data_IF_383110278065
#
_entry.id   IF_383110278065
#
_cell.length_a   1.000
_cell.length_b   1.000
_cell.length_c   1.000
_cell.angle_alpha   90.00
_cell.angle_beta   90.00
_cell.angle_gamma   90.00
#
_symmetry.space_group_name_H-M   'P 1'
#
loop_
_entity.id
_entity.type
_entity.pdbx_description
1 polymer ?
#
# COMPACT_ATOMS: atom_id res chain seq x y z
N UNK A 1 9.89 4.53 9.73
CA UNK A 1 9.15 5.10 8.96
C UNK A 1 7.85 3.97 8.57
N UNK A 2 6.70 4.28 8.62
CA UNK A 2 5.89 3.72 8.95
C UNK A 2 4.56 3.71 7.49
N UNK A 3 3.76 3.13 7.02
CA UNK A 3 3.14 3.80 6.12
C UNK A 3 1.28 3.69 6.71
N UNK A 4 0.70 4.56 6.24
CA UNK A 4 -0.70 4.47 7.00
C UNK A 4 -1.53 4.65 6.15
N UNK A 5 -2.48 3.72 6.22
CA UNK A 5 -3.57 3.16 5.12
C UNK A 5 -4.95 3.84 5.42
N UNK A 6 -5.49 4.93 5.23
CA UNK A 6 -6.93 4.68 5.09
C UNK A 6 -8.26 4.34 4.21
N UNK A 7 -8.89 3.09 5.11
CA UNK A 7 -10.09 2.94 4.20
C UNK A 7 -10.86 3.83 3.82
N UNK A 8 -11.64 3.55 3.17
CA UNK A 8 -13.09 4.03 2.77
C UNK A 8 -14.13 3.86 3.68
N UNK A 9 -14.09 2.57 4.17
CA UNK A 9 -14.67 2.56 5.30
C UNK A 9 -14.60 2.84 6.78
N UNK A 10 -13.37 4.34 6.83
CA UNK A 10 -12.96 4.65 8.03
C UNK A 10 -11.83 3.98 9.29
N UNK A 11 -11.53 3.15 8.31
CA UNK A 11 -10.58 2.22 8.84
C UNK A 11 -8.96 2.13 8.58
N UNK A 12 -7.89 2.43 9.91
CA UNK A 12 -6.58 2.80 9.69
C UNK A 12 -6.05 1.34 9.75
N UNK A 13 -4.68 1.44 8.71
CA UNK A 13 -4.35 0.19 8.94
C UNK A 13 -2.38 1.04 8.63
N UNK A 14 -1.70 0.79 9.90
CA UNK A 14 -0.45 0.97 9.85
C UNK A 14 0.18 -0.05 9.60
N UNK A 15 1.51 0.27 8.91
CA UNK A 15 2.25 -1.29 8.54
C UNK A 15 3.69 -0.60 9.03
N UNK A 16 3.95 -0.95 10.08
CA UNK A 16 5.58 -0.30 10.83
C UNK A 16 6.44 -0.85 10.02
N UNK A 17 7.70 -0.41 9.76
CA UNK A 17 8.66 -0.79 9.24
C UNK A 17 8.78 -1.09 7.84
N UNK A 18 7.90 -0.45 6.91
CA UNK A 18 7.08 -0.31 5.33
C UNK A 18 8.85 -0.34 4.31
N UNK A 19 8.84 -1.22 3.94
CA UNK A 19 9.51 -2.01 3.12
C UNK A 19 9.07 -1.94 1.62
N UNK A 20 7.94 -2.51 1.18
CA UNK A 20 7.51 -2.23 -0.41
C UNK A 20 6.23 -2.61 -0.51
N UNK A 21 5.32 -2.64 -1.46
CA UNK A 21 4.28 -2.76 -2.18
C UNK A 21 4.56 -3.75 -3.37
N UNK A 22 4.03 -4.91 -2.98
CA UNK A 22 3.67 -5.59 -4.33
C UNK A 22 2.20 -5.64 -5.05
N UNK A 23 2.03 -5.63 -6.32
CA UNK A 23 0.81 -5.77 -7.24
C UNK A 23 0.87 -6.80 -9.12
N UNK A 24 -0.29 -7.04 -9.07
CA UNK A 24 -0.42 -7.86 -10.27
C UNK A 24 -1.05 -6.70 -11.01
N UNK A 25 0.26 -6.14 -12.47
CA UNK A 25 -0.81 -5.43 -13.38
C UNK A 25 -0.42 -6.02 -14.86
N UNK A 26 -1.10 -7.10 -15.78
CA UNK A 26 -0.39 -7.83 -16.29
C UNK A 26 1.10 -8.68 -16.02
N UNK A 27 1.98 -8.63 -15.19
CA UNK A 27 3.07 -9.09 -14.50
C UNK A 27 2.86 -8.67 -13.33
N UNK A 28 3.81 -9.33 -12.29
CA UNK A 28 3.85 -8.51 -10.80
C UNK A 28 5.10 -7.24 -10.72
N UNK A 29 4.86 -6.89 -10.44
CA UNK A 29 5.11 -5.25 -10.21
C UNK A 29 5.46 -5.44 -8.56
N UNK A 30 6.69 -4.16 -7.66
CA UNK A 30 6.50 -4.05 -6.85
C UNK A 30 7.36 -2.73 -7.08
N UNK A 31 6.65 -2.02 -5.53
CA UNK A 31 7.76 -0.67 -5.28
C UNK A 31 8.18 -0.35 -4.41
N UNK A 32 9.31 -0.20 -4.30
CA UNK A 32 10.18 -0.01 -2.27
C UNK A 32 9.80 1.05 -1.97
N UNK A 33 9.87 1.07 -0.97
CA UNK A 33 9.78 2.72 0.14
C UNK A 33 10.51 3.69 -0.67
N UNK A 34 11.27 3.73 -1.21
CA UNK A 34 12.11 5.06 -1.82
C UNK A 34 11.77 5.19 -3.14
N UNK A 35 10.83 4.54 -3.59
CA UNK A 35 9.98 4.36 -5.07
C UNK A 35 9.06 5.02 -4.75
N UNK A 36 8.55 5.26 -3.22
CA UNK A 36 6.74 5.46 -3.11
C UNK A 36 6.17 6.23 -3.99
N UNK A 37 6.64 7.52 -4.46
CA UNK A 37 5.99 8.49 -5.02
C UNK A 37 5.11 7.89 -6.47
N UNK A 38 5.84 6.22 -6.92
CA UNK A 38 5.64 5.94 -8.15
C UNK A 38 4.32 5.25 -7.91
N UNK A 39 3.84 5.44 -7.20
CA UNK A 39 2.59 4.60 -6.66
C UNK A 39 1.75 5.02 -7.11
N UNK A 40 0.40 4.32 -8.14
CA UNK A 40 -0.68 4.65 -8.77
C UNK A 40 -1.40 3.29 -8.57
N UNK A 41 -2.48 4.06 -7.61
CA UNK A 41 -3.74 3.22 -7.00
C UNK A 41 -4.66 2.75 -8.63
N UNK A 42 -5.19 2.02 -8.49
CA UNK A 42 -6.25 1.42 -9.50
C UNK A 42 -7.30 0.59 -8.87
N UNK A 43 -8.00 0.84 -8.80
CA UNK A 43 -9.76 0.37 -8.17
C UNK A 43 -9.83 -1.18 -8.56
N UNK A 44 -9.54 -1.97 -9.78
CA UNK A 44 -9.48 -3.47 -9.65
C UNK A 44 -8.17 -4.55 -9.23
N UNK A 45 -7.38 -3.14 -8.58
CA UNK A 45 -5.66 -4.19 -8.37
C UNK A 45 -5.77 -4.47 -6.71
N UNK A 46 -5.37 -5.22 -6.31
CA UNK A 46 -5.13 -5.46 -5.34
C UNK A 46 -3.56 -5.52 -4.52
N UNK A 47 -3.28 -4.57 -3.62
CA UNK A 47 -2.19 -4.17 -3.60
C UNK A 47 -1.55 -4.84 -1.98
N UNK A 48 -0.63 -5.52 -2.21
CA UNK A 48 0.29 -6.45 -0.44
C UNK A 48 0.97 -4.84 -0.16
N UNK A 49 0.79 -4.59 1.03
CA UNK A 49 1.51 -3.54 1.43
C UNK A 49 2.43 -4.81 2.47
N UNK A 50 3.92 -4.53 2.61
CA UNK A 50 5.43 -4.89 2.95
C UNK A 50 5.42 -4.23 4.64
N UNK A 51 6.16 -4.60 5.24
CA UNK A 51 6.62 -4.18 6.68
C UNK A 51 6.44 -5.50 7.65
N UNK A 52 6.72 -4.76 9.27
CA UNK A 52 6.52 -5.97 9.98
C UNK A 52 5.56 -6.04 10.19
N UNK A 53 4.52 -5.63 9.81
CA UNK A 53 3.31 -6.44 9.70
C UNK A 53 2.55 -5.88 8.24
N UNK A 54 1.87 -7.21 7.65
CA UNK A 54 1.16 -7.01 6.07
C UNK A 54 -0.03 -6.74 6.24
N UNK A 55 -0.47 -5.92 5.19
CA UNK A 55 -2.11 -6.11 4.72
C UNK A 55 -2.13 -5.90 3.35
N UNK A 56 -3.40 -6.71 2.84
CA UNK A 56 -3.90 -6.93 0.99
C UNK A 56 -4.98 -6.20 1.31
N UNK A 57 -5.01 -5.41 0.30
CA UNK A 57 -6.66 -4.44 0.36
C UNK A 57 -6.81 -4.32 -1.76
N UNK A 58 -7.81 -4.24 -1.94
CA UNK A 58 -8.23 -3.93 -3.14
C UNK A 58 -7.88 -2.03 -3.41
N UNK A 59 -7.47 -1.59 -4.55
CA UNK A 59 -7.50 -0.17 -4.62
C UNK A 59 -8.57 0.76 -4.13
N UNK A 60 -9.77 -0.29 -4.57
CA UNK A 60 -10.98 0.22 -4.63
C UNK A 60 -11.67 0.39 -2.78
N UNK A 61 -10.80 -0.20 -2.33
CA UNK A 61 -11.03 0.34 -0.61
C UNK A 61 -10.08 1.62 -0.01
N UNK A 62 -9.26 1.34 -0.57
CA UNK A 62 -8.30 2.80 -0.58
C UNK A 62 -8.55 4.12 -0.80
N UNK A 63 -8.88 4.97 0.52
CA UNK A 63 -9.24 6.21 0.63
C UNK A 63 -7.62 7.11 0.64
N UNK A 64 -6.69 6.87 0.88
CA UNK A 64 -5.06 7.50 1.46
C UNK A 64 -4.37 7.00 1.58
N UNK A 65 -3.31 6.91 1.26
CA UNK A 65 -1.65 6.21 1.82
C UNK A 65 -0.96 7.37 2.26
N UNK A 66 -0.44 7.07 3.43
CA UNK A 66 0.35 8.14 4.12
C UNK A 66 1.83 7.49 4.34
N UNK A 67 2.88 8.06 3.83
CA UNK A 67 4.07 7.71 4.62
C UNK A 67 4.88 8.53 5.39
N UNK A 68 5.03 8.36 6.83
CA UNK A 68 5.22 9.01 7.85
C UNK A 68 6.63 8.46 8.17
N UNK A 69 7.69 9.53 8.33
CA UNK A 69 9.07 9.47 8.34
C UNK A 69 9.46 8.66 10.05
#
# INVERSE_FOLDING_TARGET
MTLKIMTKSGRTIDIAEFVEISYYLNERRSISKENFSQLHLSDSTTFNFIGTNCASLKGAEIESIILIG
#
